data_IF_512815054663
#
_entry.id   IF_512815054663
#
_cell.length_a   1.000
_cell.length_b   1.000
_cell.length_c   1.000
_cell.angle_alpha   90.00
_cell.angle_beta   90.00
_cell.angle_gamma   90.00
#
_symmetry.space_group_name_H-M   'P 1'
#
loop_
_entity.id
_entity.type
_entity.pdbx_description
1 polymer ?
#
# COMPACT_ATOMS: atom_id res chain seq x y z
N UNK A 1 13.26 -1.67 -7.23
CA UNK A 1 11.77 -1.37 -8.05
C UNK A 1 11.61 0.37 -8.31
N UNK A 2 11.82 0.84 -9.44
CA UNK A 2 11.21 2.44 -9.86
C UNK A 2 10.02 2.26 -10.56
N UNK A 3 9.22 2.91 -10.60
CA UNK A 3 8.36 3.85 -11.36
C UNK A 3 8.73 4.84 -11.53
N UNK A 4 8.70 5.56 -13.33
CA UNK A 4 8.86 6.54 -13.77
C UNK A 4 7.74 6.94 -14.74
N UNK A 5 7.04 8.00 -14.07
CA UNK A 5 6.41 9.32 -15.54
C UNK A 5 7.26 9.94 -16.01
N UNK A 6 7.00 9.95 -17.21
CA UNK A 6 7.71 10.85 -18.57
C UNK A 6 6.62 11.97 -19.38
N UNK A 7 6.93 12.91 -19.71
CA UNK A 7 6.01 13.75 -20.04
C UNK A 7 6.93 14.41 -21.07
N UNK A 8 7.09 14.65 -22.59
CA UNK A 8 7.53 15.32 -23.42
C UNK A 8 7.05 16.21 -24.09
N UNK A 9 7.65 17.50 -23.99
CA UNK A 9 6.68 18.34 -25.00
C UNK A 9 7.46 19.03 -26.07
N UNK A 10 7.00 19.74 -26.69
CA UNK A 10 7.39 20.44 -27.97
C UNK A 10 6.63 21.79 -28.13
N UNK A 11 7.53 22.97 -28.10
CA UNK A 11 7.21 24.10 -27.77
C UNK A 11 6.28 24.79 -28.81
N UNK A 12 5.07 25.57 -28.71
CA UNK A 12 4.16 26.13 -30.14
C UNK A 12 5.20 27.16 -29.82
N UNK A 13 5.69 27.76 -31.25
CA UNK A 13 5.97 29.21 -31.36
C UNK A 13 5.53 29.99 -32.85
N UNK A 14 4.23 31.16 -32.24
CA UNK A 14 3.90 31.67 -32.91
C UNK A 14 5.08 32.97 -33.58
N UNK A 15 4.84 33.37 -34.86
CA UNK A 15 5.60 34.77 -35.09
C UNK A 15 6.27 35.63 -34.66
N UNK A 16 5.83 36.39 -33.77
CA UNK A 16 5.99 37.20 -33.33
C UNK A 16 6.31 36.86 -31.72
N UNK A 17 6.47 35.67 -30.89
CA UNK A 17 6.72 35.51 -29.79
C UNK A 17 7.85 35.09 -29.41
N UNK A 18 8.55 35.94 -28.38
CA UNK A 18 10.45 35.99 -28.20
C UNK A 18 10.02 34.31 -27.41
N UNK A 19 9.40 33.99 -27.28
CA UNK A 19 9.32 32.54 -25.84
C UNK A 19 8.15 31.78 -26.61
N UNK A 20 7.44 30.48 -25.85
CA UNK A 20 6.53 29.46 -26.96
C UNK A 20 5.53 29.99 -25.74
N UNK A 21 4.34 29.85 -26.91
CA UNK A 21 2.81 30.63 -25.77
C UNK A 21 2.41 29.39 -25.36
N UNK A 22 3.05 28.29 -26.03
CA UNK A 22 2.29 26.95 -25.50
C UNK A 22 2.89 25.58 -25.73
N UNK A 23 2.99 24.29 -24.62
CA UNK A 23 3.64 23.37 -24.81
C UNK A 23 2.96 22.32 -25.09
N UNK A 24 2.56 21.39 -26.27
CA UNK A 24 2.03 21.09 -26.85
C UNK A 24 2.54 19.60 -26.21
N UNK A 25 1.85 18.52 -25.27
CA UNK A 25 2.60 17.08 -25.10
C UNK A 25 2.75 16.02 -26.27
N UNK A 26 3.81 16.00 -26.99
CA UNK A 26 4.19 15.46 -27.51
C UNK A 26 3.80 13.21 -27.52
N UNK A 27 4.12 12.69 -26.69
CA UNK A 27 4.40 11.77 -25.65
C UNK A 27 4.47 11.64 -24.46
N UNK A 28 3.46 10.81 -23.90
CA UNK A 28 3.60 10.41 -22.26
C UNK A 28 4.19 9.05 -22.41
N UNK A 29 5.01 8.39 -21.19
CA UNK A 29 5.44 7.05 -21.45
C UNK A 29 5.20 7.16 -19.68
N UNK A 30 4.81 5.76 -19.04
CA UNK A 30 5.08 4.77 -17.87
C UNK A 30 5.91 3.83 -17.81
N UNK A 31 6.70 4.09 -16.84
CA UNK A 31 8.13 3.41 -17.57
C UNK A 31 7.94 2.39 -15.34
N UNK A 32 7.81 1.03 -15.76
CA UNK A 32 8.26 0.60 -14.28
C UNK A 32 9.51 -0.98 -14.36
N UNK A 33 10.86 -0.34 -13.42
CA UNK A 33 11.87 -1.63 -13.44
C UNK A 33 11.65 -1.74 -12.02
N UNK A 34 11.86 -3.17 -12.49
CA UNK A 34 12.13 -4.14 -11.56
C UNK A 34 13.01 -4.92 -11.78
N UNK A 35 13.42 -5.57 -10.77
CA UNK A 35 14.33 -6.48 -10.34
C UNK A 35 14.16 -7.85 -9.67
N UNK A 36 14.01 -9.11 -10.37
CA UNK A 36 13.16 -10.44 -9.53
C UNK A 36 14.18 -10.99 -9.32
N UNK A 37 14.31 -11.11 -7.31
CA UNK A 37 15.21 -12.17 -7.25
C UNK A 37 14.68 -13.98 -7.61
N UNK A 38 13.70 -13.94 -7.03
CA UNK A 38 13.25 -15.52 -7.56
C UNK A 38 13.17 -15.89 -8.63
N UNK A 39 13.07 -17.41 -8.71
CA UNK A 39 13.32 -18.26 -9.76
C UNK A 39 12.23 -19.28 -10.04
N UNK A 40 11.08 -18.56 -10.35
CA UNK A 40 9.64 -19.07 -10.73
C UNK A 40 9.12 -18.83 -11.65
N UNK A 41 8.04 -19.82 -12.22
CA UNK A 41 7.66 -19.99 -13.37
C UNK A 41 6.82 -18.67 -14.30
N UNK A 42 6.17 -17.94 -13.28
CA UNK A 42 5.86 -16.51 -13.88
C UNK A 42 7.23 -15.74 -13.92
N UNK A 43 8.20 -15.73 -13.20
CA UNK A 43 9.20 -14.68 -13.59
C UNK A 43 9.59 -15.11 -14.97
N UNK A 44 10.32 -16.43 -14.89
CA UNK A 44 11.00 -17.24 -15.75
C UNK A 44 10.52 -16.86 -17.52
N UNK A 45 9.01 -17.20 -17.62
CA UNK A 45 8.58 -17.38 -18.42
C UNK A 45 7.95 -15.21 -19.08
N UNK A 46 8.21 -14.32 -17.59
CA UNK A 46 8.20 -12.98 -18.37
C UNK A 46 9.48 -12.89 -18.74
N UNK A 47 10.64 -12.93 -18.38
CA UNK A 47 11.88 -12.20 -18.25
C UNK A 47 12.11 -13.38 -19.84
N UNK A 48 11.87 -14.39 -20.24
CA UNK A 48 12.36 -14.71 -21.55
C UNK A 48 11.02 -14.45 -22.28
N UNK A 49 10.15 -13.84 -22.09
CA UNK A 49 9.11 -13.97 -23.14
C UNK A 49 8.57 -15.47 -23.76
N UNK A 50 8.67 -16.18 -23.41
CA UNK A 50 8.63 -17.64 -23.59
C UNK A 50 7.95 -18.70 -22.94
N UNK A 51 7.39 -19.33 -22.87
CA UNK A 51 6.53 -20.84 -21.92
C UNK A 51 6.98 -21.86 -21.69
N UNK A 52 7.11 -22.57 -20.83
CA UNK A 52 7.56 -23.41 -20.11
C UNK A 52 7.17 -24.89 -20.88
N UNK A 53 7.75 -25.52 -21.29
CA UNK A 53 7.10 -27.15 -21.99
C UNK A 53 8.05 -28.15 -21.53
N UNK A 54 7.36 -29.18 -21.64
CA UNK A 54 7.86 -30.76 -21.13
C UNK A 54 9.14 -30.77 -22.43
N UNK A 55 10.35 -31.10 -22.04
CA UNK A 55 11.47 -31.46 -22.94
C UNK A 55 10.88 -32.24 -23.67
N UNK A 56 11.59 -32.30 -24.90
CA UNK A 56 11.03 -33.85 -26.12
C UNK A 56 12.63 -33.97 -26.60
N UNK A 57 12.90 -34.94 -26.91
CA UNK A 57 13.82 -35.40 -27.45
C UNK A 57 13.28 -36.63 -28.45
N UNK A 58 14.35 -36.23 -29.46
CA UNK A 58 13.97 -37.78 -30.31
C UNK A 58 14.88 -38.68 -30.44
N UNK A 59 13.75 -40.16 -30.31
CA UNK A 59 14.21 -41.29 -30.15
C UNK A 59 15.33 -42.37 -31.17
N UNK A 60 15.71 -42.72 -31.36
CA UNK A 60 16.60 -43.14 -32.32
C UNK A 60 15.75 -43.54 -34.00
N UNK A 61 14.73 -44.10 -33.57
CA UNK A 61 13.21 -43.95 -33.90
C UNK A 61 12.84 -42.91 -34.70
N UNK A 62 12.90 -41.89 -34.66
CA UNK A 62 13.03 -40.41 -35.12
C UNK A 62 11.69 -39.90 -34.21
N UNK A 63 10.83 -40.67 -33.55
CA UNK A 63 9.56 -40.05 -32.50
C UNK A 63 10.06 -39.24 -31.30
N UNK A 64 9.32 -38.15 -31.45
CA UNK A 64 9.75 -37.28 -29.92
C UNK A 64 8.91 -37.84 -28.73
N UNK A 65 9.62 -38.08 -27.50
CA UNK A 65 9.26 -38.99 -26.31
C UNK A 65 9.51 -37.38 -25.17
N UNK A 66 8.68 -37.42 -24.13
CA UNK A 66 8.95 -36.33 -23.44
C UNK A 66 10.19 -37.04 -22.45
N UNK A 67 10.97 -36.13 -22.16
CA UNK A 67 12.26 -37.00 -20.73
C UNK A 67 11.55 -36.30 -19.57
N UNK A 68 11.55 -37.59 -18.59
CA UNK A 68 10.92 -37.34 -17.38
C UNK A 68 11.89 -36.33 -16.51
N UNK A 69 10.93 -35.62 -15.75
CA UNK A 69 11.55 -34.15 -14.93
C UNK A 69 12.12 -33.20 -15.96
N UNK A 70 12.59 -33.12 -16.68
CA UNK A 70 13.18 -31.92 -17.64
C UNK A 70 11.56 -30.85 -18.42
N UNK A 71 12.39 -29.76 -18.03
CA UNK A 71 11.40 -28.65 -18.93
C UNK A 71 12.61 -28.01 -20.03
N UNK A 72 11.86 -27.54 -20.89
CA UNK A 72 12.29 -26.54 -21.95
C UNK A 72 11.51 -25.63 -22.35
N UNK A 73 12.85 -24.35 -22.40
CA UNK A 73 11.91 -23.00 -22.90
C UNK A 73 12.14 -23.00 -23.90
N UNK A 74 11.58 -22.43 -25.06
CA UNK A 74 11.33 -22.36 -26.47
C UNK A 74 11.71 -21.14 -26.99
N UNK A 75 13.34 -20.87 -26.57
CA UNK A 75 13.48 -19.20 -27.22
C UNK A 75 12.76 -19.10 -28.43
N UNK A 76 12.28 -18.58 -29.54
CA UNK A 76 11.76 -17.73 -30.60
C UNK A 76 12.40 -16.67 -30.61
N UNK A 77 13.48 -16.64 -32.67
CA UNK A 77 14.14 -15.64 -32.97
C UNK A 77 13.13 -14.40 -33.27
N UNK A 78 12.00 -14.67 -33.26
CA UNK A 78 11.01 -14.16 -33.67
C UNK A 78 9.73 -13.75 -32.39
N UNK A 79 10.00 -13.37 -31.32
CA UNK A 79 8.78 -13.21 -30.37
C UNK A 79 7.91 -12.90 -30.32
N UNK A 80 6.59 -13.74 -30.04
CA UNK A 80 5.76 -12.60 -30.47
C UNK A 80 5.28 -11.37 -29.09
N UNK A 81 5.04 -10.11 -29.40
CA UNK A 81 4.68 -9.21 -28.60
C UNK A 81 3.50 -9.49 -27.90
N UNK A 82 3.94 -10.09 -26.65
CA UNK A 82 2.66 -10.47 -25.30
C UNK A 82 2.68 -9.36 -24.75
N UNK A 83 1.66 -8.61 -24.78
CA UNK A 83 0.76 -7.46 -23.95
C UNK A 83 0.39 -8.44 -22.54
N UNK A 84 0.58 -7.73 -21.37
CA UNK A 84 0.37 -7.76 -20.30
C UNK A 84 0.02 -6.48 -19.58
N UNK A 85 -1.06 -7.19 -18.67
CA UNK A 85 -1.49 -6.13 -17.34
C UNK A 85 -0.23 -6.36 -16.18
N UNK A 86 -0.21 -4.84 -15.65
CA UNK A 86 1.02 -4.79 -14.52
C UNK A 86 0.09 -4.40 -13.07
N UNK A 87 -0.04 -4.73 -12.35
CA UNK A 87 -0.61 -4.31 -10.87
C UNK A 87 0.66 -4.21 -10.43
N UNK A 88 1.02 -2.90 -9.61
CA UNK A 88 2.11 -3.13 -8.73
C UNK A 88 1.79 -2.27 -7.00
N UNK A 89 1.49 -2.97 -6.36
CA UNK A 89 1.20 -2.91 -4.87
C UNK A 89 2.72 -2.56 -3.78
N UNK A 90 2.50 -1.45 -3.00
CA UNK A 90 3.42 -1.24 -2.07
C UNK A 90 2.62 -0.53 -0.90
N UNK A 91 3.38 -0.55 0.18
CA UNK A 91 3.02 -0.06 1.43
C UNK A 91 4.12 1.05 1.75
N UNK A 92 3.51 2.12 2.49
CA UNK A 92 4.62 2.61 3.36
C UNK A 92 3.65 3.65 4.67
N UNK A 93 4.42 3.37 5.30
CA UNK A 93 3.88 4.08 6.79
C UNK A 93 2.55 3.69 6.78
N UNK A 94 1.91 2.69 6.93
CA UNK A 94 0.49 2.30 6.97
C UNK A 94 -0.36 2.56 5.91
N UNK A 95 0.44 3.42 5.00
CA UNK A 95 -0.29 3.35 3.86
C UNK A 95 -0.18 2.87 2.60
N UNK A 96 -1.50 2.01 1.81
CA UNK A 96 -1.58 1.35 0.71
C UNK A 96 -1.27 2.05 -0.40
N UNK A 97 -0.28 1.95 -1.31
CA UNK A 97 -0.43 2.59 -2.82
C UNK A 97 -0.56 1.54 -4.02
N UNK A 98 -0.91 1.71 -5.17
CA UNK A 98 -1.06 0.68 -6.07
C UNK A 98 -1.17 1.39 -7.27
N UNK A 99 0.03 1.08 -8.28
CA UNK A 99 -0.33 1.38 -9.96
C UNK A 99 -0.98 0.42 -10.82
N UNK A 100 -1.55 0.67 -10.97
CA UNK A 100 -2.55 -0.33 -12.21
C UNK A 100 -2.23 0.34 -13.72
N UNK A 101 -1.37 -0.50 -14.37
CA UNK A 101 -1.51 -0.35 -15.38
C UNK A 101 -1.99 -1.33 -16.43
N UNK A 102 -3.13 -1.01 -17.56
CA UNK A 102 -4.29 -2.02 -18.52
C UNK A 102 -3.20 -2.65 -19.62
N UNK A 103 -2.59 -1.96 -19.80
CA UNK A 103 -1.40 -2.90 -21.38
C UNK A 103 -0.13 -2.14 -20.87
N UNK A 104 0.92 -3.26 -20.75
CA UNK A 104 1.73 -3.13 -20.90
C UNK A 104 3.32 -3.54 -22.00
N UNK A 105 4.14 -3.52 -21.98
CA UNK A 105 5.27 -4.65 -22.73
C UNK A 105 6.33 -4.49 -22.10
N UNK A 106 7.18 -5.56 -21.94
CA UNK A 106 8.50 -5.69 -21.43
C UNK A 106 9.64 -5.10 -22.88
N UNK A 107 9.48 -3.81 -22.45
CA UNK A 107 10.51 -3.35 -23.20
C UNK A 107 11.62 -3.37 -23.61
N UNK A 108 12.38 -3.81 -22.32
CA UNK A 108 14.07 -4.27 -22.42
C UNK A 108 14.07 -5.37 -20.65
N UNK A 109 14.98 -6.20 -21.55
CA UNK A 109 15.27 -7.61 -20.64
C UNK A 109 16.81 -7.27 -20.32
N UNK A 110 17.00 -6.81 -18.54
CA UNK A 110 18.59 -6.58 -18.52
C UNK A 110 19.59 -7.97 -18.71
N UNK A 111 20.56 -8.03 -18.11
CA UNK A 111 21.52 -8.88 -18.39
C UNK A 111 21.48 -10.24 -16.70
N UNK A 112 21.50 -11.40 -17.30
CA UNK A 112 21.44 -11.98 -16.08
C UNK A 112 22.76 -11.97 -15.61
N UNK A 113 23.26 -12.16 -14.31
CA UNK A 113 24.27 -11.94 -13.87
C UNK A 113 24.80 -13.04 -13.01
N UNK A 114 25.69 -14.34 -13.62
CA UNK A 114 25.69 -15.74 -12.81
C UNK A 114 27.02 -15.53 -12.51
N UNK A 115 27.10 -14.74 -10.85
CA UNK A 115 28.04 -14.61 -9.99
C UNK A 115 27.87 -15.65 -9.04
N UNK A 116 28.59 -16.20 -8.87
CA UNK A 116 28.94 -17.76 -7.43
C UNK A 116 28.20 -17.07 -6.24
N UNK A 117 28.63 -15.23 -5.66
CA UNK A 117 28.42 -14.69 -4.99
C UNK A 117 27.45 -13.95 -4.19
N UNK A 118 26.36 -13.62 -5.95
CA UNK A 118 25.25 -12.95 -6.21
C UNK A 118 23.80 -13.96 -6.71
N UNK A 119 22.86 -14.13 -5.78
CA UNK A 119 21.83 -14.95 -6.37
C UNK A 119 21.43 -13.87 -7.95
N UNK A 120 21.04 -15.03 -8.83
CA UNK A 120 20.48 -14.72 -10.03
C UNK A 120 19.49 -13.73 -9.93
N UNK A 121 19.70 -12.29 -10.21
CA UNK A 121 18.87 -11.46 -11.20
C UNK A 121 18.03 -11.34 -12.31
N UNK A 122 16.80 -10.83 -12.25
CA UNK A 122 16.29 -10.93 -13.32
C UNK A 122 15.72 -9.20 -14.00
N UNK A 123 16.29 -8.37 -14.03
CA UNK A 123 15.67 -7.07 -14.51
C UNK A 123 15.01 -7.35 -15.58
N UNK A 124 14.17 -6.36 -16.03
CA UNK A 124 12.76 -6.34 -16.17
C UNK A 124 12.25 -4.36 -16.42
N UNK A 125 12.32 -4.15 -17.27
CA UNK A 125 11.78 -2.65 -18.29
C UNK A 125 10.43 -3.22 -18.49
N UNK A 126 9.48 -2.60 -18.04
CA UNK A 126 8.03 -2.85 -19.03
C UNK A 126 7.64 -1.55 -19.07
N UNK A 127 7.27 -1.27 -20.49
CA UNK A 127 6.67 0.20 -20.66
C UNK A 127 5.16 0.14 -20.63
N UNK A 128 3.91 1.03 -19.95
CA UNK A 128 3.01 1.42 -20.19
C UNK A 128 2.62 1.26 -21.37
N UNK A 129 1.42 0.84 -22.47
CA UNK A 129 1.15 1.03 -23.25
C UNK A 129 -0.26 1.71 -23.13
N UNK A 130 -0.82 2.35 -24.60
CA UNK A 130 -2.00 3.09 -24.44
C UNK A 130 -3.43 2.30 -24.06
N UNK A 131 -3.67 2.44 -23.16
CA UNK A 131 -5.24 1.77 -22.79
C UNK A 131 -6.32 3.04 -23.10
N UNK A 132 -6.97 2.92 -24.59
CA UNK A 132 -8.08 4.14 -24.66
C UNK A 132 -7.64 5.52 -24.43
N UNK A 133 -6.99 6.08 -24.47
CA UNK A 133 -6.24 7.57 -23.67
C UNK A 133 -5.65 7.57 -22.45
N UNK A 134 -5.50 5.85 -21.57
CA UNK A 134 -4.51 6.30 -20.35
C UNK A 134 -3.29 5.59 -20.83
N UNK A 135 -2.84 5.67 -20.00
CA UNK A 135 -1.45 5.05 -18.97
C UNK A 135 -1.18 3.89 -18.42
N UNK A 136 -2.73 4.64 -17.56
CA UNK A 136 -2.73 3.47 -15.99
C UNK A 136 -3.24 4.92 -15.49
N UNK A 137 -3.10 4.37 -13.91
CA UNK A 137 -3.41 4.72 -12.90
C UNK A 137 -2.80 4.63 -11.22
N UNK A 138 -3.07 5.33 -10.46
CA UNK A 138 -2.25 5.66 -9.10
C UNK A 138 -3.71 5.86 -8.10
N UNK A 139 -3.87 4.67 -7.11
CA UNK A 139 -4.44 4.50 -6.20
C UNK A 139 -3.65 4.38 -4.73
N UNK A 140 -4.00 5.37 -4.00
CA UNK A 140 -3.47 5.59 -2.84
C UNK A 140 -4.82 5.61 -1.64
N UNK A 141 -4.44 4.96 -0.10
CA UNK A 141 -4.90 5.37 1.16
C UNK A 141 -4.99 6.54 1.55
N UNK A 142 -3.82 6.83 1.40
CA UNK A 142 -4.12 8.14 1.63
C UNK A 142 -4.51 9.74 1.66
N UNK A 143 -4.62 10.45 2.50
CA UNK A 143 -5.30 11.94 2.56
C UNK A 143 -5.07 12.60 2.10
N UNK A 144 -4.81 13.10 0.34
CA UNK A 144 -4.35 13.36 -0.18
C UNK A 144 -5.07 14.89 -0.78
N UNK A 145 -5.02 15.68 0.88
CA UNK A 145 -5.85 17.14 0.62
C UNK A 145 -4.28 17.98 0.66
N UNK A 146 -5.09 19.37 -0.32
CA UNK A 146 -3.90 20.25 -1.13
C UNK A 146 -3.20 20.66 0.43
N UNK A 147 -2.16 20.29 0.54
CA UNK A 147 -0.59 21.17 1.16
C UNK A 147 -0.56 21.34 2.38
N UNK A 148 0.40 20.96 2.79
CA UNK A 148 1.60 20.91 4.07
C UNK A 148 1.32 20.31 5.26
N UNK A 149 0.63 18.70 5.61
CA UNK A 149 0.68 17.83 6.38
C UNK A 149 1.00 16.84 5.36
N UNK A 150 2.13 15.74 5.97
CA UNK A 150 2.04 14.51 5.73
C UNK A 150 1.29 13.68 5.80
N UNK A 151 0.82 13.22 5.26
CA UNK A 151 -0.98 12.45 5.57
C UNK A 151 -0.55 11.23 6.72
N UNK A 152 -0.93 11.58 8.20
CA UNK A 152 -1.01 10.71 9.19
C UNK A 152 -2.49 10.17 9.23
N UNK A 153 -2.62 9.57 9.76
CA UNK A 153 -3.98 8.61 9.66
C UNK A 153 -4.95 9.57 10.39
N UNK A 154 -5.90 10.17 10.50
CA UNK A 154 -6.25 11.17 11.02
C UNK A 154 -6.55 10.26 12.93
N UNK A 155 -6.00 11.17 13.47
CA UNK A 155 -6.25 10.13 14.86
C UNK A 155 -7.60 10.20 15.01
N UNK A 156 -8.23 9.04 15.43
CA UNK A 156 -9.37 8.75 15.98
C UNK A 156 -9.62 7.78 17.26
N UNK A 157 -10.49 8.07 17.98
CA UNK A 157 -10.49 7.57 19.25
C UNK A 157 -12.49 7.28 19.74
N UNK A 158 -12.27 6.36 19.82
CA UNK A 158 -13.98 5.92 20.37
C UNK A 158 -14.28 5.90 21.44
N UNK A 159 -15.76 5.50 21.94
CA UNK A 159 -15.96 5.10 23.08
C UNK A 159 -16.73 3.33 22.69
N UNK A 160 -16.13 2.74 23.18
CA UNK A 160 -17.03 0.89 22.71
C UNK A 160 -18.19 1.02 23.91
N UNK A 161 -18.69 1.59 24.74
CA UNK A 161 -20.06 2.43 25.44
C UNK A 161 -20.24 3.46 25.62
N UNK A 162 -20.60 4.25 25.38
CA UNK A 162 -21.49 5.71 25.98
C UNK A 162 -21.77 5.82 26.93
N UNK A 163 -22.68 4.76 27.82
CA UNK A 163 -23.71 4.79 28.52
C UNK A 163 -22.86 3.22 29.81
N UNK A 164 -22.92 3.57 31.06
CA UNK A 164 -21.93 2.63 31.60
C UNK A 164 -22.67 2.73 33.02
N UNK A 165 -22.43 1.67 33.87
CA UNK A 165 -23.04 1.84 35.75
C UNK A 165 -21.62 2.28 36.24
N UNK A 166 -21.69 2.96 37.25
CA UNK A 166 -20.76 2.95 38.31
C UNK A 166 -20.33 1.68 39.12
N UNK A 167 -18.30 1.90 38.70
CA UNK A 167 -17.92 0.02 38.70
C UNK A 167 -17.79 -0.86 38.21
N UNK A 168 -18.52 -0.15 36.53
CA UNK A 168 -17.87 -0.52 34.93
C UNK A 168 -17.10 -0.59 34.51
N UNK A 169 -16.36 -1.36 33.33
CA UNK A 169 -15.20 -1.13 32.84
C UNK A 169 -15.80 -1.00 31.30
N UNK A 170 -15.29 -0.26 30.74
CA UNK A 170 -15.19 0.20 29.17
C UNK A 170 -13.83 0.20 28.70
N UNK A 171 -13.93 0.48 27.33
CA UNK A 171 -12.67 0.90 26.94
C UNK A 171 -12.86 2.39 25.44
N UNK A 172 -11.43 2.86 25.13
CA UNK A 172 -11.54 3.66 24.47
C UNK A 172 -10.60 2.43 23.46
N UNK A 173 -11.14 2.38 22.08
CA UNK A 173 -10.52 2.47 20.88
C UNK A 173 -9.85 3.38 20.04
N UNK A 174 -8.47 3.29 19.45
CA UNK A 174 -8.33 4.43 19.13
C UNK A 174 -7.38 3.74 17.98
N UNK A 175 -7.26 4.65 16.77
CA UNK A 175 -6.36 4.35 15.28
C UNK A 175 -5.92 5.86 15.18
N UNK A 176 -4.38 5.52 14.06
CA UNK A 176 -3.65 6.80 13.74
C UNK A 176 -2.95 7.70 14.71
N UNK A 177 -2.81 6.98 15.76
CA UNK A 177 -1.83 7.50 16.61
C UNK A 177 -0.29 7.20 15.65
N UNK A 178 0.59 7.83 16.51
CA UNK A 178 2.13 7.96 16.16
C UNK A 178 2.12 6.51 16.79
N UNK A 179 2.87 5.30 16.18
CA UNK A 179 3.19 3.70 16.90
C UNK A 179 4.40 3.86 17.57
N UNK A 180 3.94 2.80 18.54
CA UNK A 180 4.86 2.60 19.63
C UNK A 180 4.73 3.89 20.86
N UNK A 181 4.25 4.68 20.63
CA UNK A 181 4.19 5.79 21.58
C UNK A 181 2.87 5.51 22.41
N UNK A 182 3.01 6.11 24.06
CA UNK A 182 2.63 6.17 25.14
C UNK A 182 1.21 7.31 24.91
N UNK A 183 -0.10 6.56 24.88
CA UNK A 183 -1.11 7.07 25.43
C UNK A 183 -1.77 7.47 26.56
N UNK A 184 -2.21 9.20 26.37
CA UNK A 184 -2.86 9.41 27.36
C UNK A 184 -4.32 9.47 27.33
N UNK A 185 -4.98 8.85 27.93
CA UNK A 185 -6.54 9.49 28.58
C UNK A 185 -7.51 10.15 28.88
N UNK A 186 -7.92 11.56 28.29
CA UNK A 186 -8.53 12.65 29.46
C UNK A 186 -9.67 12.35 29.79
N UNK A 187 -10.24 12.62 30.68
CA UNK A 187 -11.50 11.83 31.32
C UNK A 187 -12.72 12.84 31.85
N UNK A 188 -12.26 13.92 32.51
CA UNK A 188 -12.87 15.50 32.83
C UNK A 188 -13.11 15.53 34.32
N UNK A 189 -12.62 13.72 35.37
CA UNK A 189 -12.86 13.54 36.54
C UNK A 189 -11.66 12.41 36.83
N UNK A 190 -11.12 12.47 38.24
CA UNK A 190 -10.63 11.63 38.95
C UNK A 190 -11.28 10.08 39.21
N UNK A 191 -12.28 10.38 39.16
CA UNK A 191 -12.88 9.21 39.58
C UNK A 191 -13.45 7.93 38.07
N UNK A 192 -12.95 8.55 37.09
CA UNK A 192 -12.50 7.48 35.58
C UNK A 192 -11.09 7.59 35.50
N UNK A 193 -10.88 6.37 35.56
CA UNK A 193 -9.58 6.22 35.75
C UNK A 193 -8.65 5.27 33.93
N UNK A 194 -8.08 5.90 33.28
CA UNK A 194 -7.56 4.88 32.48
C UNK A 194 -6.02 4.39 32.47
N UNK A 195 -6.40 2.74 32.54
CA UNK A 195 -4.81 2.13 32.31
C UNK A 195 -3.86 2.94 31.26
N UNK A 196 -2.68 2.83 31.54
CA UNK A 196 -1.28 3.10 30.73
C UNK A 196 -1.67 2.40 29.73
N UNK A 197 -1.05 2.69 28.67
CA UNK A 197 -0.76 2.23 27.28
C UNK A 197 -0.04 2.54 26.44
N UNK A 198 0.15 1.89 25.40
CA UNK A 198 0.77 2.55 24.09
C UNK A 198 0.39 1.96 22.86
N UNK A 199 0.81 2.75 21.46
CA UNK A 199 0.05 2.39 20.35
C UNK A 199 0.80 1.14 19.60
N UNK A 200 0.29 0.11 19.05
CA UNK A 200 0.87 -1.01 18.27
C UNK A 200 1.32 -0.63 17.43
N UNK A 201 2.13 -1.40 16.16
CA UNK A 201 2.93 -0.60 15.40
C UNK A 201 2.21 -0.11 14.08
N UNK A 202 0.87 -0.29 14.17
CA UNK A 202 0.23 0.18 13.00
C UNK A 202 -0.73 1.71 13.60
N UNK A 203 -0.46 1.96 14.76
CA UNK A 203 -0.74 3.12 15.66
C UNK A 203 -2.06 3.22 16.41
N UNK A 204 -2.48 1.76 16.42
CA UNK A 204 -4.09 1.56 17.15
C UNK A 204 -3.71 0.86 18.69
N UNK A 205 -4.68 1.37 19.15
CA UNK A 205 -4.57 0.92 20.88
C UNK A 205 -5.71 0.89 21.25
N UNK A 206 -6.06 -0.09 22.62
CA UNK A 206 -7.49 -0.30 23.15
C UNK A 206 -7.08 -0.02 24.73
N UNK A 207 -7.56 0.93 25.23
CA UNK A 207 -7.09 1.43 26.16
C UNK A 207 -8.49 1.34 27.45
N UNK A 208 -8.47 0.18 28.48
CA UNK A 208 -9.74 0.24 29.55
C UNK A 208 -9.67 1.05 30.72
N UNK A 209 -10.85 1.89 30.84
CA UNK A 209 -11.68 2.98 31.66
C UNK A 209 -12.42 2.39 32.86
N UNK A 210 -11.76 2.36 33.76
CA UNK A 210 -12.39 1.87 34.99
C UNK A 210 -13.39 3.33 35.88
N UNK A 211 -14.19 2.97 35.89
CA UNK A 211 -15.24 3.90 36.46
C UNK A 211 -15.24 3.68 38.06
N UNK A 212 -14.81 4.32 38.94
CA UNK A 212 -14.91 3.88 39.82
C UNK A 212 -16.40 3.71 40.63
N UNK A 213 -16.82 2.98 41.58
CA UNK A 213 -17.83 2.49 42.44
C UNK A 213 -19.02 3.59 42.92
N UNK A 214 -18.13 5.09 43.33
CA UNK A 214 -19.07 5.81 43.61
C UNK A 214 -18.90 7.00 42.75
N UNK A 215 -18.28 7.10 41.40
CA UNK A 215 -18.62 8.22 40.68
C UNK A 215 -20.04 8.43 40.67
N UNK A 216 -20.34 10.05 39.99
CA UNK A 216 -21.60 10.34 40.33
C UNK A 216 -22.14 10.64 38.96
N UNK A 217 -23.60 10.54 38.75
CA UNK A 217 -24.35 10.36 37.75
C UNK A 217 -23.85 11.72 36.84
N UNK A 218 -23.43 11.12 35.67
CA UNK A 218 -23.39 12.53 34.41
C UNK A 218 -22.61 12.20 33.18
N UNK A 219 -22.47 13.21 32.64
CA UNK A 219 -21.95 13.11 31.18
C UNK A 219 -20.15 13.45 31.05
N UNK A 220 -19.35 12.90 31.00
CA UNK A 220 -18.18 13.38 30.75
C UNK A 220 -17.51 13.20 29.65
N UNK A 221 -16.45 13.88 29.49
CA UNK A 221 -15.57 14.00 28.00
C UNK A 221 -14.86 13.16 27.56
N UNK A 222 -14.54 12.48 27.12
CA UNK A 222 -12.86 11.39 26.96
C UNK A 222 -12.21 11.55 25.67
N UNK A 223 -11.00 11.96 25.70
CA UNK A 223 -10.24 12.04 24.76
C UNK A 223 -8.92 11.33 24.92
N UNK A 224 -8.59 10.96 23.99
CA UNK A 224 -6.89 10.48 24.01
C UNK A 224 -6.07 11.62 22.96
N UNK A 225 -4.96 10.87 23.88
CA UNK A 225 -3.29 12.27 22.94
C UNK A 225 -2.45 11.02 23.16
N UNK A 226 -1.69 11.15 22.47
CA UNK A 226 0.22 10.63 22.40
C UNK A 226 0.73 11.31 22.86
N UNK A 227 0.44 13.37 23.27
CA UNK A 227 1.63 14.18 23.60
C UNK A 227 1.50 15.19 22.49
N UNK A 228 1.39 15.06 21.05
CA UNK A 228 1.12 15.58 20.03
C UNK A 228 0.14 15.79 18.97
N UNK A 229 -1.15 14.97 19.46
CA UNK A 229 -2.32 14.58 18.36
C UNK A 229 -3.12 14.24 19.50
N UNK A 230 -4.24 14.99 19.70
CA UNK A 230 -5.70 14.40 20.59
C UNK A 230 -6.51 14.50 19.65
N UNK A 231 -7.56 13.46 19.74
CA UNK A 231 -8.93 12.81 18.97
C UNK A 231 -9.89 12.94 20.59
N UNK A 232 -11.13 13.37 20.33
CA UNK A 232 -12.42 13.11 21.33
C UNK A 232 -12.63 11.90 20.78
N UNK A 233 -13.00 11.23 21.95
CA UNK A 233 -13.49 9.72 22.15
C UNK A 233 -15.08 9.51 22.45
N UNK A 234 -15.28 10.51 22.26
CA UNK A 234 -16.96 10.93 22.84
C UNK A 234 -17.35 11.19 24.14
N UNK A 235 -18.51 11.04 24.49
CA UNK A 235 -19.07 11.73 26.08
C UNK A 235 -19.32 10.14 26.80
N UNK A 236 -18.57 9.55 27.83
CA UNK A 236 -19.23 8.87 28.38
C UNK A 236 -20.38 9.21 29.89
N UNK A 237 -21.69 8.60 29.35
CA UNK A 237 -22.77 8.69 30.56
C UNK A 237 -22.40 7.53 31.55
N UNK A 238 -22.48 8.10 32.89
CA UNK A 238 -22.73 7.16 34.15
C UNK A 238 -24.04 7.56 34.42
N UNK A 239 -24.25 6.36 33.99
CA UNK A 239 -26.15 5.90 34.76
C UNK A 239 -26.01 5.31 35.98
N UNK A 240 -26.48 6.12 36.77
CA UNK A 240 -26.73 5.88 38.45
C UNK A 240 -28.54 4.73 38.13
N UNK A 241 -28.18 3.94 37.81
CA UNK A 241 -29.51 2.47 37.97
C UNK A 241 -30.20 2.80 39.16
N UNK A 242 -31.15 2.95 39.53
CA UNK A 242 -31.52 2.52 41.43
C UNK A 242 -31.41 1.36 41.67
N UNK A 243 -30.51 0.62 42.36
CA UNK A 243 -30.54 -0.55 43.02
C UNK A 243 -31.84 -0.82 43.31
N UNK A 244 -32.44 -2.04 42.58
CA UNK A 244 -33.81 -2.56 43.05
C UNK A 244 -33.45 -3.58 43.72
N UNK A 245 -33.56 -3.11 45.22
CA UNK A 245 -34.00 -3.39 46.45
C UNK A 245 -34.64 -5.22 46.68
#
# INVERSE_FOLDING_TARGET
MTITPEISSDPVKVWQAAVPVLYNVKEASFKVKATFLETNLATTELFYGAKWEKATEKDPSGVWKEIPGTWRLNLSSTPNLEEISLVVDWGQAGVQNRAVIERAMVADRGAIQLQRQESGKFELTIDALDASGRLGYVLTTDDLKDGSTPPSKVAAADLEADTVAPGAITYVSMSGFKPGTAITVTTGTDKITAATGQTDQRGDARIPLTVASDCPAGSYEIKAGDGTTEAAAGTLVIDVKPKTV
#
